data_IF_654486288381
#
_entry.id   IF_654486288381
#
_cell.length_a   1.000
_cell.length_b   1.000
_cell.length_c   1.000
_cell.angle_alpha   90.00
_cell.angle_beta   90.00
_cell.angle_gamma   90.00
#
_symmetry.space_group_name_H-M   'P 1'
#
loop_
_entity.id
_entity.type
_entity.pdbx_description
1 polymer ?
#
# COMPACT_ATOMS: atom_id res chain seq x y z
N UNK A 1 48.99 41.65 23.03
CA UNK A 1 47.46 41.18 23.73
C UNK A 1 46.59 41.20 22.45
N UNK A 2 45.83 40.47 22.70
CA UNK A 2 45.65 38.92 22.92
C UNK A 2 44.84 38.26 21.45
N UNK A 3 44.78 36.74 21.67
CA UNK A 3 45.16 36.21 20.65
C UNK A 3 43.63 35.34 19.79
N UNK A 4 43.44 35.23 18.33
CA UNK A 4 42.85 34.40 17.45
C UNK A 4 42.68 32.98 18.35
N UNK A 5 41.34 32.64 18.21
CA UNK A 5 40.94 31.10 18.41
C UNK A 5 39.51 31.56 18.32
N UNK A 6 38.66 30.25 17.41
CA UNK A 6 38.92 29.41 17.21
C UNK A 6 37.16 28.93 16.73
N UNK A 7 36.35 28.87 15.97
CA UNK A 7 34.87 28.79 15.37
C UNK A 7 34.69 27.21 15.45
N UNK A 8 34.65 26.28 16.17
CA UNK A 8 34.03 24.78 16.36
C UNK A 8 32.64 24.84 16.12
N UNK A 9 32.57 24.78 14.72
CA UNK A 9 31.08 24.46 14.30
C UNK A 9 31.09 22.98 14.29
N UNK A 10 30.52 22.52 15.19
CA UNK A 10 30.74 20.85 15.43
C UNK A 10 29.34 20.75 14.89
N UNK A 11 29.47 19.96 13.59
CA UNK A 11 28.51 19.45 12.81
C UNK A 11 28.56 18.15 13.29
N UNK A 12 27.16 18.02 13.88
CA UNK A 12 26.51 16.67 14.58
C UNK A 12 26.33 16.37 13.03
N UNK A 13 26.55 15.42 12.71
CA UNK A 13 26.26 14.17 11.58
C UNK A 13 24.77 13.31 12.33
N UNK A 14 23.82 14.21 12.52
CA UNK A 14 22.57 13.57 12.43
C UNK A 14 22.64 12.92 11.23
N UNK A 15 22.65 11.41 11.28
CA UNK A 15 22.50 10.38 10.56
C UNK A 15 20.63 10.74 9.63
N UNK A 16 20.85 11.17 8.15
CA UNK A 16 19.28 11.05 8.18
C UNK A 16 18.54 9.64 7.82
N UNK A 17 18.16 9.29 8.71
CA UNK A 17 17.05 8.10 8.90
C UNK A 17 15.34 9.01 7.81
N UNK A 18 15.92 9.15 6.58
CA UNK A 18 15.49 9.61 5.50
C UNK A 18 13.75 9.33 5.61
N UNK A 19 12.64 9.83 6.65
CA UNK A 19 11.34 8.82 6.50
C UNK A 19 10.70 8.69 5.23
N UNK A 20 11.17 9.53 4.79
CA UNK A 20 10.30 9.29 3.09
C UNK A 20 10.33 8.17 2.63
N UNK A 21 11.53 7.84 2.27
CA UNK A 21 12.18 6.94 1.16
C UNK A 21 11.36 5.45 2.01
N UNK A 22 11.75 5.44 3.40
CA UNK A 22 10.87 3.97 3.87
C UNK A 22 9.62 3.91 3.97
N UNK A 23 8.72 5.14 4.10
CA UNK A 23 7.41 5.22 3.85
C UNK A 23 7.07 4.95 2.35
N UNK A 24 7.76 5.10 1.44
CA UNK A 24 7.92 4.96 0.02
C UNK A 24 7.59 3.62 -0.65
N UNK A 25 8.68 3.07 0.30
CA UNK A 25 9.47 1.67 0.12
C UNK A 25 8.14 0.80 0.41
N UNK A 26 7.40 0.89 1.64
CA UNK A 26 6.66 0.11 2.36
C UNK A 26 5.40 0.27 1.40
N UNK A 27 5.01 1.88 0.76
CA UNK A 27 3.33 1.71 0.48
C UNK A 27 3.78 0.84 -1.11
N UNK A 28 5.23 0.62 -1.71
CA UNK A 28 5.39 -0.60 -2.99
C UNK A 28 5.10 -1.47 -2.56
N UNK A 29 5.88 -2.03 -0.97
CA UNK A 29 5.59 -3.04 -0.60
C UNK A 29 4.41 -3.80 -0.45
N UNK A 30 3.32 -2.52 0.37
CA UNK A 30 2.13 -3.26 0.48
C UNK A 30 0.92 -2.94 -0.72
N UNK A 31 1.52 -2.40 -1.54
CA UNK A 31 0.28 -2.77 -3.11
C UNK A 31 0.79 -4.06 -3.99
N UNK A 32 -0.40 -4.70 -4.46
CA UNK A 32 -0.58 -6.02 -5.15
C UNK A 32 -1.70 -5.56 -6.54
N UNK A 33 -1.07 -6.08 -7.31
CA UNK A 33 -1.74 -6.35 -8.56
C UNK A 33 -2.60 -8.02 -8.64
N UNK A 34 -4.44 -7.80 -8.78
CA UNK A 34 -4.84 -8.99 -9.04
C UNK A 34 -5.76 -8.97 -10.15
N UNK A 35 -6.05 -10.20 -10.63
CA UNK A 35 -7.10 -10.06 -11.53
C UNK A 35 -8.83 -10.13 -10.83
N UNK A 36 -9.45 -9.69 -10.96
CA UNK A 36 -11.11 -9.73 -10.54
C UNK A 36 -12.07 -9.77 -11.63
N UNK A 37 -12.74 -11.14 -11.24
CA UNK A 37 -13.27 -11.80 -12.97
C UNK A 37 -12.22 -11.13 -14.28
N UNK A 38 -11.51 -11.16 -14.96
CA UNK A 38 -10.70 -11.03 -15.67
C UNK A 38 -10.06 -9.69 -16.45
N UNK A 39 -10.67 -8.93 -15.24
CA UNK A 39 -9.87 -7.43 -14.93
C UNK A 39 -9.07 -7.02 -14.06
N UNK A 40 -7.98 -5.69 -14.27
CA UNK A 40 -6.92 -5.44 -12.94
C UNK A 40 -7.35 -4.96 -11.90
N UNK A 41 -7.33 -5.38 -11.00
CA UNK A 41 -7.58 -5.00 -9.69
C UNK A 41 -6.59 -4.61 -8.89
N UNK A 42 -5.87 -3.40 -8.42
CA UNK A 42 -4.71 -2.57 -7.29
C UNK A 42 -5.47 -2.64 -5.89
N UNK A 43 -4.78 -2.94 -5.53
CA UNK A 43 -4.79 -3.38 -3.69
C UNK A 43 -3.56 -2.81 -2.97
N UNK A 44 -3.93 -1.51 -2.25
CA UNK A 44 -3.09 -0.81 -1.55
C UNK A 44 -3.35 -1.51 0.27
N UNK A 45 -2.25 -1.96 0.83
CA UNK A 45 -2.34 -2.13 2.18
C UNK A 45 -2.19 -1.04 2.88
N UNK A 46 -3.54 -0.71 3.95
CA UNK A 46 -2.31 0.86 4.63
C UNK A 46 -2.92 0.10 6.19
N UNK A 47 -2.34 0.67 7.32
CA UNK A 47 -2.64 0.21 8.44
C UNK A 47 -4.14 1.09 8.76
N UNK A 48 -5.30 -0.34 8.96
CA UNK A 48 -6.53 -0.26 9.13
C UNK A 48 -7.41 -0.13 8.19
N UNK A 49 -6.52 -0.60 6.91
CA UNK A 49 -7.92 -0.07 6.05
C UNK A 49 -6.92 -0.64 4.78
N UNK A 50 -7.26 -0.46 3.17
CA UNK A 50 -7.71 -1.18 1.87
C UNK A 50 -7.82 0.02 1.44
N UNK A 51 -6.95 0.00 0.26
CA UNK A 51 -7.67 1.22 -0.63
C UNK A 51 -7.30 0.74 -1.98
N UNK A 52 -8.40 0.61 -3.07
CA UNK A 52 -8.45 -0.18 -3.59
C UNK A 52 -8.83 0.55 -5.46
N UNK A 53 -8.00 0.53 -6.15
CA UNK A 53 -8.17 0.80 -7.80
C UNK A 53 -9.06 -0.53 -8.37
N UNK A 54 -10.31 -0.32 -8.48
CA UNK A 54 -11.36 -0.94 -9.18
C UNK A 54 -10.62 -1.02 -10.90
N UNK A 55 -11.26 -1.65 -11.85
CA UNK A 55 -10.99 -2.15 -13.34
C UNK A 55 -11.75 -0.52 -13.82
N UNK A 56 -12.95 -0.05 -13.16
CA UNK A 56 -13.61 1.12 -13.59
C UNK A 56 -12.78 2.55 -13.51
N UNK A 57 -11.82 2.15 -12.73
CA UNK A 57 -10.88 3.72 -12.70
C UNK A 57 -11.25 4.13 -10.87
N UNK A 58 -12.87 3.51 -10.46
CA UNK A 58 -12.86 4.04 -9.31
C UNK A 58 -11.66 3.73 -7.67
N UNK A 59 -11.68 4.40 -7.12
CA UNK A 59 -10.76 4.34 -5.58
C UNK A 59 -12.07 3.83 -5.22
N UNK A 60 -11.13 3.18 -3.64
CA UNK A 60 -12.57 2.98 -2.94
C UNK A 60 -11.70 2.37 -1.46
N UNK A 61 -12.05 2.69 -0.13
CA UNK A 61 -11.50 2.95 0.50
C UNK A 61 -12.33 1.76 1.35
N UNK A 62 -11.27 0.56 1.93
CA UNK A 62 -12.18 0.04 3.05
C UNK A 62 -11.51 -0.69 4.33
N UNK A 63 -12.81 -0.32 5.38
CA UNK A 63 -11.71 -0.40 6.72
C UNK A 63 -11.84 -2.14 7.16
N UNK A 64 -10.94 -2.15 8.16
CA UNK A 64 -10.76 -3.31 8.73
C UNK A 64 -11.66 -3.63 9.98
N UNK A 65 -12.13 -5.46 9.70
CA UNK A 65 -13.25 -5.34 10.25
C UNK A 65 -12.56 -6.65 11.73
N UNK A 66 -12.58 -6.40 12.77
CA UNK A 66 -11.81 -7.86 13.28
C UNK A 66 -12.16 -9.31 13.05
N UNK A 67 -11.37 -10.21 12.79
CA UNK A 67 -11.70 -11.62 12.47
C UNK A 67 -11.23 -12.10 13.75
N UNK A 68 -11.58 -13.92 13.82
CA UNK A 68 -10.84 -14.87 14.40
C UNK A 68 -9.52 -15.05 13.85
N UNK A 69 -9.75 -15.06 12.19
CA UNK A 69 -8.36 -15.65 11.12
C UNK A 69 -8.77 -14.92 10.10
N UNK A 70 -7.41 -14.70 9.27
CA UNK A 70 -7.63 -14.45 8.10
C UNK A 70 -7.75 -12.96 8.33
N UNK A 71 -7.82 -11.65 7.43
CA UNK A 71 -8.26 -10.32 6.94
C UNK A 71 -9.72 -9.92 6.36
N UNK A 72 -10.62 -9.33 6.85
CA UNK A 72 -11.42 -8.54 6.29
C UNK A 72 -11.43 -7.04 6.57
N UNK A 73 -11.76 -7.15 5.32
CA UNK A 73 -12.11 -5.16 5.17
C UNK A 73 -13.25 -5.28 4.67
N UNK A 74 -14.39 -3.83 5.28
CA UNK A 74 -15.44 -3.46 4.20
C UNK A 74 -15.56 -2.04 4.53
N UNK A 75 -16.31 -1.55 3.84
CA UNK A 75 -17.31 0.06 3.53
C UNK A 75 -18.76 -0.43 3.75
N UNK A 76 -19.25 -1.84 3.94
CA UNK A 76 -20.75 -1.98 4.06
C UNK A 76 -21.49 -2.11 2.75
N UNK A 77 -20.68 -1.76 1.51
CA UNK A 77 -21.35 -1.94 0.32
C UNK A 77 -20.03 -2.70 -0.47
N UNK A 78 -19.07 -2.79 -0.15
CA UNK A 78 -18.05 -3.85 -1.19
C UNK A 78 -17.47 -4.59 0.40
N UNK A 79 -16.47 -5.65 0.12
CA UNK A 79 -16.06 -6.31 1.32
C UNK A 79 -14.73 -6.64 0.29
N UNK A 80 -13.38 -7.02 1.34
CA UNK A 80 -12.13 -8.05 0.56
C UNK A 80 -12.09 -8.52 1.81
N UNK A 81 -11.70 -9.83 1.98
CA UNK A 81 -11.43 -11.07 2.64
C UNK A 81 -10.87 -12.10 2.82
N UNK A 82 -10.36 -12.66 3.12
CA UNK A 82 -9.56 -13.83 2.77
C UNK A 82 -7.68 -14.33 3.37
N UNK A 83 -6.91 -14.91 3.50
CA UNK A 83 -5.89 -15.23 4.13
C UNK A 83 -4.93 -15.44 3.08
N UNK A 84 -3.74 -14.59 3.37
CA UNK A 84 -2.57 -14.89 2.59
C UNK A 84 -2.88 -14.18 0.99
N UNK A 85 -2.73 -14.85 0.26
CA UNK A 85 -2.93 -14.50 -1.01
C UNK A 85 -4.70 -15.01 -1.75
N UNK A 86 -5.03 -15.67 -1.04
CA UNK A 86 -6.50 -16.61 -1.39
C UNK A 86 -7.78 -15.11 -0.90
N UNK A 87 -7.69 -14.43 -1.52
CA UNK A 87 -8.75 -13.15 -1.71
C UNK A 87 -10.09 -13.08 -2.30
N UNK A 88 -10.94 -12.66 -1.36
CA UNK A 88 -12.30 -12.35 -2.58
C UNK A 88 -12.26 -11.21 -2.19
N UNK A 89 -12.95 -10.79 -3.23
CA UNK A 89 -13.50 -9.51 -3.68
C UNK A 89 -14.94 -9.54 -3.51
N UNK A 90 -16.33 -9.07 -2.58
CA UNK A 90 -17.53 -9.22 -2.94
C UNK A 90 -17.78 -7.29 -3.21
N UNK A 91 -18.16 -7.55 -4.49
CA UNK A 91 -18.82 -6.04 -4.60
C UNK A 91 -20.44 -6.31 -5.20
N UNK A 92 -21.47 -5.85 -4.48
CA UNK A 92 -23.00 -6.03 -4.81
C UNK A 92 -23.27 -7.42 -4.63
N UNK A 93 -23.29 -7.92 -3.64
CA UNK A 93 -23.09 -9.63 -3.45
C UNK A 93 -22.87 -10.31 -3.83
N UNK A 94 -21.78 -9.80 -4.98
CA UNK A 94 -21.51 -11.08 -5.64
C UNK A 94 -19.80 -11.00 -5.70
N UNK A 95 -19.51 -12.42 -4.78
CA UNK A 95 -18.51 -12.48 -4.22
C UNK A 95 -17.39 -13.26 -5.66
N UNK A 96 -16.34 -12.32 -5.85
CA UNK A 96 -15.30 -13.43 -6.81
C UNK A 96 -13.97 -13.35 -5.90
N UNK A 97 -13.18 -14.54 -6.72
CA UNK A 97 -11.97 -14.89 -5.97
C UNK A 97 -11.01 -14.11 -6.75
N UNK A 98 -10.17 -13.40 -6.35
CA UNK A 98 -9.08 -13.14 -6.67
C UNK A 98 -7.90 -13.77 -7.14
N UNK A 99 -6.95 -13.59 -8.83
CA UNK A 99 -6.21 -14.65 -9.42
C UNK A 99 -5.01 -13.71 -9.25
N UNK A 100 -4.15 -14.44 -9.80
CA UNK A 100 -3.21 -13.75 -10.12
C UNK A 100 -2.18 -12.54 -9.35
N UNK A 101 -2.43 -12.46 -8.06
CA UNK A 101 -1.88 -11.76 -7.49
C UNK A 101 -0.17 -11.53 -7.06
N UNK A 102 -0.09 -9.86 -7.10
CA UNK A 102 1.18 -9.85 -7.55
C UNK A 102 1.97 -8.82 -7.08
N UNK A 103 3.09 -8.54 -6.05
CA UNK A 103 3.35 -6.46 -5.92
C UNK A 103 3.33 -6.46 -7.20
N UNK A 104 2.51 -4.56 -7.15
CA UNK A 104 2.89 -3.46 -7.71
C UNK A 104 3.72 -3.29 -8.49
N UNK A 105 4.27 -3.72 -9.43
CA UNK A 105 5.22 -2.67 -10.53
C UNK A 105 4.45 -1.32 -11.17
N UNK A 106 5.03 -0.24 -10.78
CA UNK A 106 4.34 0.71 -12.04
C UNK A 106 4.89 0.52 -13.47
N UNK A 107 4.03 1.12 -14.26
CA UNK A 107 4.45 1.04 -15.27
C UNK A 107 5.63 1.40 -15.83
N UNK A 108 6.34 0.37 -16.41
CA UNK A 108 7.79 1.47 -17.00
C UNK A 108 7.20 2.53 -17.87
N UNK A 109 7.26 3.57 -17.74
CA UNK A 109 6.89 4.87 -19.02
C UNK A 109 8.25 4.48 -19.71
N UNK A 110 8.45 4.48 -20.51
CA UNK A 110 9.69 4.50 -21.50
C UNK A 110 9.70 5.91 -21.66
N UNK A 111 10.95 6.94 -21.28
CA UNK A 111 11.57 7.90 -21.24
C UNK A 111 11.66 8.13 -22.98
N UNK A 112 10.83 9.23 -23.12
CA UNK A 112 10.85 9.50 -24.67
C UNK A 112 12.02 10.51 -25.33
#
# INVERSE_FOLDING_TARGET
MTPILGAILAFALTGCENPQKKKEEEAARNTFACMVSGERLVIRFAEGEVRLLLPDAQRVTLHQIPTGSGVRYSNGNMELRGKGMDLVFTRESIATPLQGCAPYSPPVVPAK
#
